data_IF_352071236538
#
_entry.id   IF_352071236538
#
_cell.length_a   1.000
_cell.length_b   1.000
_cell.length_c   1.000
_cell.angle_alpha   90.00
_cell.angle_beta   90.00
_cell.angle_gamma   90.00
#
_symmetry.space_group_name_H-M   'P 1'
#
loop_
_entity.id
_entity.type
_entity.pdbx_description
1 polymer ?
#
# COMPACT_ATOMS: atom_id res chain seq x y z
N UNK A 1 8.26 -1.86 3.39
CA UNK A 1 7.73 -0.71 2.64
C UNK A 1 6.14 -0.94 2.90
N UNK A 2 5.33 -1.91 2.90
CA UNK A 2 3.91 -1.83 3.70
C UNK A 2 4.18 -1.69 5.05
N UNK A 3 4.48 -0.45 5.71
CA UNK A 3 4.37 -0.23 7.17
C UNK A 3 2.83 0.59 7.11
N UNK A 4 2.91 0.27 8.28
CA UNK A 4 1.62 1.63 8.45
C UNK A 4 1.91 2.40 8.52
N UNK A 5 0.67 3.67 8.52
CA UNK A 5 0.71 4.81 7.98
C UNK A 5 0.80 6.03 8.96
N UNK A 6 0.42 5.45 10.57
CA UNK A 6 0.12 6.53 11.21
C UNK A 6 1.68 6.47 12.53
N UNK A 7 2.18 7.48 13.67
CA UNK A 7 3.24 7.46 14.47
C UNK A 7 2.80 7.01 15.49
N UNK A 8 1.42 6.26 15.84
CA UNK A 8 1.03 5.48 16.76
C UNK A 8 1.88 4.75 17.17
N UNK A 9 1.79 4.34 18.41
CA UNK A 9 2.35 2.87 19.06
C UNK A 9 2.14 1.69 19.14
N UNK A 10 0.73 1.42 18.33
CA UNK A 10 0.82 0.42 17.51
C UNK A 10 1.01 0.34 15.96
N UNK A 11 1.49 1.08 16.07
CA UNK A 11 1.62 1.34 14.04
C UNK A 11 3.21 1.60 13.71
N UNK A 12 4.19 1.31 14.74
CA UNK A 12 5.34 1.79 14.89
C UNK A 12 6.51 0.63 15.08
N UNK A 13 7.17 -0.24 14.08
CA UNK A 13 8.06 -1.31 14.57
C UNK A 13 8.98 -1.02 15.32
N UNK A 14 9.73 -1.96 15.54
CA UNK A 14 11.02 -2.32 16.23
C UNK A 14 12.25 -1.95 15.24
N UNK A 15 12.83 -1.83 16.27
CA UNK A 15 14.47 -2.06 15.56
C UNK A 15 14.79 -3.15 14.87
N UNK A 16 15.39 -3.35 13.98
CA UNK A 16 15.52 -4.85 13.23
C UNK A 16 16.31 -6.02 13.98
N UNK A 17 17.26 -5.42 14.63
CA UNK A 17 18.09 -6.10 16.13
C UNK A 17 17.23 -6.72 16.45
N UNK A 18 16.31 -6.01 17.51
CA UNK A 18 15.48 -6.22 18.44
C UNK A 18 14.66 -7.21 17.55
N UNK A 19 13.84 -7.43 16.54
CA UNK A 19 13.11 -7.74 15.57
C UNK A 19 13.77 -9.36 15.53
N UNK A 20 14.94 -9.83 14.81
CA UNK A 20 15.92 -10.79 14.68
C UNK A 20 16.18 -11.33 16.08
N UNK A 21 16.14 -10.85 17.35
CA UNK A 21 15.58 -11.57 18.57
C UNK A 21 14.88 -12.07 18.67
N UNK A 22 13.67 -11.51 18.40
CA UNK A 22 12.56 -11.90 18.76
C UNK A 22 12.36 -13.39 17.95
N UNK A 23 12.34 -12.82 16.68
CA UNK A 23 11.99 -13.81 15.42
C UNK A 23 13.11 -15.00 14.74
N UNK A 24 14.11 -15.59 15.83
CA UNK A 24 15.36 -16.18 15.34
C UNK A 24 15.13 -16.82 13.81
N UNK A 25 15.32 -16.79 12.86
CA UNK A 25 15.58 -17.86 12.25
C UNK A 25 14.37 -17.80 11.61
N UNK A 26 13.44 -17.14 11.67
CA UNK A 26 12.09 -17.27 11.41
C UNK A 26 11.60 -15.81 10.19
N UNK A 27 12.21 -15.39 9.79
CA UNK A 27 11.80 -14.10 9.34
C UNK A 27 12.89 -13.73 8.32
N UNK A 28 12.74 -13.53 7.17
CA UNK A 28 13.90 -12.78 6.21
C UNK A 28 13.32 -11.25 6.34
N UNK A 29 15.08 -10.49 6.98
CA UNK A 29 15.09 -9.19 7.33
C UNK A 29 15.25 -8.03 6.08
N UNK A 30 15.88 -9.21 4.91
CA UNK A 30 16.83 -8.27 3.98
C UNK A 30 16.45 -6.78 3.44
N UNK A 31 14.98 -6.89 3.04
CA UNK A 31 14.26 -5.86 2.72
C UNK A 31 13.79 -4.96 3.36
N UNK A 32 13.89 -4.86 5.63
CA UNK A 32 13.72 -4.29 6.38
C UNK A 32 15.47 -3.36 6.17
N UNK A 33 14.72 -2.28 6.38
CA UNK A 33 16.09 -0.89 6.36
C UNK A 33 16.49 -0.38 7.46
N UNK A 34 17.31 -0.06 7.73
CA UNK A 34 17.70 0.70 9.14
C UNK A 34 17.01 1.72 9.00
N UNK A 35 16.44 2.17 10.19
CA UNK A 35 15.89 3.53 10.78
C UNK A 35 14.37 3.81 10.00
N UNK A 36 13.56 2.50 9.46
CA UNK A 36 12.28 2.24 9.17
C UNK A 36 11.13 2.82 10.01
N UNK A 37 10.99 2.42 11.45
CA UNK A 37 10.51 2.56 12.76
C UNK A 37 10.49 4.46 12.99
N UNK A 38 11.39 5.10 12.48
CA UNK A 38 12.24 6.27 13.03
C UNK A 38 10.61 7.24 12.14
N UNK A 39 10.07 6.86 10.91
CA UNK A 39 8.89 7.06 10.51
C UNK A 39 9.40 8.94 10.04
N UNK A 40 10.72 8.77 9.34
CA UNK A 40 11.36 9.74 8.66
C UNK A 40 11.77 9.60 7.42
N UNK A 41 11.73 11.11 6.29
CA UNK A 41 12.55 10.69 5.27
C UNK A 41 11.20 10.04 4.49
N UNK A 42 12.04 8.74 3.58
CA UNK A 42 10.74 7.88 3.13
C UNK A 42 9.89 7.22 3.81
N UNK A 43 10.12 7.15 4.86
CA UNK A 43 9.09 6.40 6.25
C UNK A 43 7.90 7.38 6.90
N UNK A 44 8.39 8.61 6.43
CA UNK A 44 7.78 9.88 6.84
C UNK A 44 5.59 9.22 7.21
N UNK A 45 5.07 9.48 8.20
CA UNK A 45 3.55 9.56 7.87
C UNK A 45 3.05 10.25 7.10
N UNK A 46 3.59 11.38 6.22
CA UNK A 46 2.72 12.63 5.64
C UNK A 46 1.99 11.72 4.36
N UNK A 47 1.05 12.28 4.02
CA UNK A 47 0.91 11.61 2.56
C UNK A 47 1.34 11.28 1.48
N UNK A 48 2.37 12.38 1.38
CA UNK A 48 3.75 12.53 0.13
C UNK A 48 4.68 11.16 0.32
N UNK A 49 4.91 10.90 1.33
CA UNK A 49 5.82 9.74 1.74
C UNK A 49 5.02 8.53 1.61
N UNK A 50 3.73 8.77 2.30
CA UNK A 50 3.09 7.46 1.71
C UNK A 50 2.68 7.11 0.61
N UNK A 51 2.12 7.94 -0.65
CA UNK A 51 2.35 7.55 -1.63
C UNK A 51 3.19 7.23 -2.23
N UNK A 52 4.27 7.84 -2.40
CA UNK A 52 5.95 7.80 -2.46
C UNK A 52 6.06 6.12 -2.36
N UNK A 53 5.64 5.58 -1.01
CA UNK A 53 5.78 4.33 -0.24
C UNK A 53 5.04 3.18 -1.23
N UNK A 54 3.69 3.86 -1.21
CA UNK A 54 3.30 2.86 -2.31
C UNK A 54 3.50 2.61 -3.78
N UNK A 55 4.25 3.83 -4.13
CA UNK A 55 4.25 3.60 -5.79
C UNK A 55 5.47 2.58 -5.78
N UNK A 56 6.46 3.24 -4.93
CA UNK A 56 7.80 1.84 -4.49
C UNK A 56 7.57 0.19 -4.25
N UNK A 57 6.80 0.40 -3.41
CA UNK A 57 6.19 -1.12 -3.40
C UNK A 57 5.77 -1.57 -4.49
N UNK A 58 4.20 -0.83 -5.18
CA UNK A 58 3.96 -1.43 -6.82
C UNK A 58 5.15 -1.92 -7.85
N UNK A 59 5.99 -0.54 -7.76
CA UNK A 59 7.03 -1.04 -8.95
C UNK A 59 7.89 -2.38 -8.07
N UNK A 60 8.34 -2.39 -7.13
CA UNK A 60 8.80 -3.54 -6.54
C UNK A 60 8.28 -5.16 -7.02
N UNK A 61 6.39 -5.06 -6.51
CA UNK A 61 6.02 -6.27 -7.07
C UNK A 61 5.81 -6.57 -8.07
N UNK A 62 5.46 -5.26 -9.24
CA UNK A 62 5.47 -5.49 -10.67
C UNK A 62 7.11 -5.89 -10.93
N UNK A 63 7.58 -6.03 -10.76
CA UNK A 63 9.49 -5.92 -11.57
C UNK A 63 9.82 -7.24 -10.55
N UNK A 64 8.71 -8.33 -9.94
CA UNK A 64 9.30 -9.71 -9.71
C UNK A 64 8.59 -10.57 -10.50
N UNK A 65 9.29 -11.77 -10.54
CA UNK A 65 9.45 -13.01 -11.39
C UNK A 65 8.42 -13.52 -11.28
N UNK A 66 7.73 -13.24 -10.21
CA UNK A 66 6.29 -13.94 -9.80
C UNK A 66 5.29 -13.76 -10.68
N UNK A 67 4.32 -14.52 -10.81
CA UNK A 67 3.16 -14.24 -11.64
C UNK A 67 1.98 -13.89 -11.02
N UNK A 68 1.85 -14.04 -9.80
CA UNK A 68 0.91 -14.15 -8.89
C UNK A 68 1.28 -13.63 -7.72
N UNK A 69 1.16 -12.39 -6.32
CA UNK A 69 1.66 -12.17 -5.49
C UNK A 69 1.14 -12.18 -4.34
N UNK A 70 0.80 -12.20 -3.69
CA UNK A 70 0.43 -12.15 -2.15
C UNK A 70 0.37 -10.60 -1.29
N UNK A 71 -0.06 -9.92 -1.02
CA UNK A 71 0.39 -9.05 -0.41
C UNK A 71 -0.69 -9.06 1.13
N UNK A 72 0.33 -9.05 2.60
CA UNK A 72 -0.58 -8.81 3.64
C UNK A 72 -0.04 -7.67 3.89
N UNK A 73 -1.35 -6.56 4.32
CA UNK A 73 -0.82 -5.44 4.81
C UNK A 73 -2.17 -4.67 5.76
N UNK A 74 -2.49 -3.25 6.10
CA UNK A 74 -3.12 -2.84 6.50
C UNK A 74 -4.29 -2.14 6.02
N UNK A 75 -5.04 -1.99 6.13
CA UNK A 75 -5.85 -1.36 5.54
C UNK A 75 -6.04 0.38 5.37
N UNK A 76 -5.40 1.30 6.37
CA UNK A 76 -4.94 2.55 5.53
C UNK A 76 -3.63 2.37 4.74
N UNK A 77 -2.99 2.01 4.98
CA UNK A 77 -1.78 1.91 4.02
C UNK A 77 -2.19 1.21 2.95
N UNK A 78 -3.27 -0.02 2.35
CA UNK A 78 -4.00 -0.29 1.38
C UNK A 78 -4.46 0.56 0.72
N UNK A 79 -5.43 2.05 0.98
CA UNK A 79 -5.66 2.77 0.60
C UNK A 79 -4.93 3.64 -0.29
N UNK A 80 -3.30 4.16 0.17
CA UNK A 80 -2.54 4.58 -0.36
C UNK A 80 -1.82 3.56 -1.46
N UNK A 81 -2.04 1.98 -1.40
CA UNK A 81 -1.63 1.29 -2.83
C UNK A 81 -2.49 1.16 -3.65
N UNK A 82 -4.16 1.57 -3.31
CA UNK A 82 -4.91 1.31 -4.47
C UNK A 82 -5.47 2.52 -4.97
N UNK A 83 -5.12 3.85 -4.04
CA UNK A 83 -4.89 5.21 -4.61
C UNK A 83 -6.11 5.83 -4.25
N UNK A 84 -6.89 5.19 -3.35
CA UNK A 84 -8.05 5.63 -2.55
C UNK A 84 -7.76 6.66 -2.08
N UNK A 85 -7.06 7.40 -1.84
CA UNK A 85 -6.69 8.81 -0.96
C UNK A 85 -6.79 10.12 -1.70
N UNK A 86 -7.19 10.85 -0.94
CA UNK A 86 -6.91 12.50 -1.90
C UNK A 86 -5.18 13.06 -1.50
N UNK A 87 -5.33 14.09 -1.92
CA UNK A 87 -4.15 14.90 -1.58
C UNK A 87 -3.52 15.50 -0.31
N UNK A 88 -4.78 15.03 0.71
CA UNK A 88 -4.42 15.59 1.89
C UNK A 88 -4.20 14.18 3.12
N UNK A 89 -4.09 13.23 1.74
CA UNK A 89 -4.67 11.69 2.46
C UNK A 89 -5.54 11.63 3.25
N UNK A 90 -6.56 11.71 2.81
CA UNK A 90 -8.13 11.44 3.41
C UNK A 90 -8.45 10.33 2.22
N UNK A 91 -8.67 9.05 2.78
CA UNK A 91 -9.68 8.51 1.97
C UNK A 91 -10.58 8.74 1.44
N UNK A 92 -10.77 8.39 0.58
CA UNK A 92 -12.24 8.61 -0.73
C UNK A 92 -12.76 7.57 -0.65
N UNK A 93 -12.76 6.07 -0.16
CA UNK A 93 -13.45 4.64 -0.19
C UNK A 93 -13.82 4.38 1.02
N UNK A 94 -14.59 3.37 1.25
CA UNK A 94 -14.67 2.48 2.86
C UNK A 94 -13.65 1.82 2.82
N UNK A 95 -13.42 2.14 4.29
CA UNK A 95 -12.50 0.94 5.26
C UNK A 95 -12.79 -0.70 4.57
N UNK A 96 -11.63 -0.85 4.47
CA UNK A 96 -11.15 -2.63 4.14
C UNK A 96 -11.40 -2.95 5.20
N UNK A 97 -12.14 -4.31 5.15
CA UNK A 97 -12.38 -5.11 6.15
C UNK A 97 -12.01 -6.34 7.28
N UNK A 98 -12.01 -6.64 8.36
CA UNK A 98 -10.97 -7.43 8.42
C UNK A 98 -10.38 -9.03 7.57
N UNK A 99 -9.23 -9.35 7.24
CA UNK A 99 -9.30 -10.21 6.13
C UNK A 99 -9.67 -10.31 5.14
N UNK A 100 -9.78 -8.89 4.63
CA UNK A 100 -10.46 -8.24 3.16
C UNK A 100 -9.57 -9.05 1.98
N UNK A 101 -10.23 -9.84 1.31
CA UNK A 101 -9.38 -10.18 0.02
C UNK A 101 -9.71 -9.24 -1.44
N UNK A 102 -8.99 -8.87 -2.07
CA UNK A 102 -8.85 -8.12 -3.28
C UNK A 102 -8.43 -8.33 -4.34
N UNK A 103 -8.09 -8.63 -5.34
CA UNK A 103 -7.39 -9.13 -6.04
C UNK A 103 -7.35 -7.32 -7.41
N UNK A 104 -6.12 -7.39 -7.73
CA UNK A 104 -5.70 -6.37 -8.94
C UNK A 104 -4.78 -6.93 -9.81
N UNK A 105 -5.06 -6.18 -11.21
CA UNK A 105 -3.84 -6.70 -12.37
C UNK A 105 -3.17 -5.22 -12.16
N UNK A 106 -1.79 -4.76 -12.83
CA UNK A 106 -1.15 -3.58 -13.04
C UNK A 106 -1.59 -2.82 -14.65
N UNK A 107 -1.89 -2.07 -14.63
CA UNK A 107 -2.16 -1.19 -15.61
C UNK A 107 -1.12 -1.07 -16.10
N UNK A 108 -0.86 -1.34 -18.08
CA UNK A 108 -0.22 -1.28 -18.80
C UNK A 108 0.65 -0.09 -19.24
N UNK A 109 1.95 -0.06 -18.88
CA UNK A 109 2.63 1.40 -19.87
C UNK A 109 2.36 2.95 -18.51
N UNK A 110 2.30 1.81 -17.04
CA UNK A 110 2.48 2.93 -15.89
C UNK A 110 3.58 3.39 -15.44
N UNK A 111 3.65 4.15 -15.08
CA UNK A 111 5.35 4.87 -14.99
C UNK A 111 5.34 4.05 -13.23
N UNK A 112 3.91 4.47 -12.47
CA UNK A 112 4.49 4.08 -11.37
C UNK A 112 3.82 2.79 -10.54
N UNK A 113 3.48 2.10 -11.37
CA UNK A 113 2.71 1.03 -11.28
C UNK A 113 1.66 0.83 -11.18
N UNK A 114 0.48 1.49 -11.69
CA UNK A 114 -0.69 1.89 -10.99
C UNK A 114 -1.13 0.15 -11.56
N UNK A 115 -2.53 0.08 -10.23
CA UNK A 115 -2.78 -0.97 -10.00
C UNK A 115 -4.36 -0.76 -10.34
N UNK A 116 -5.34 -2.08 -10.86
CA UNK A 116 -6.96 -2.02 -10.92
C UNK A 116 -6.73 -2.87 -10.42
N UNK A 117 -8.58 -2.77 -9.62
CA UNK A 117 -9.23 -3.75 -8.96
C UNK A 117 -10.09 -4.97 -10.16
N UNK A 118 -9.55 -6.24 -9.88
CA UNK A 118 -10.67 -6.89 -11.29
C UNK A 118 -12.20 -7.01 -10.59
N UNK A 119 -12.80 -7.54 -12.06
CA UNK A 119 -14.28 -7.60 -11.93
C UNK A 119 -14.34 -8.85 -10.84
N UNK A 120 -13.82 -9.29 -11.30
CA UNK A 120 -13.95 -10.56 -10.25
C UNK A 120 -13.96 -10.33 -8.46
N UNK A 121 -12.87 -9.39 -8.64
CA UNK A 121 -12.94 -8.35 -7.30
C UNK A 121 -14.14 -8.11 -6.37
N UNK A 122 -14.94 -7.19 -7.76
CA UNK A 122 -15.64 -6.14 -7.44
C UNK A 122 -16.92 -7.10 -7.45
N UNK A 123 -17.59 -8.12 -7.86
CA UNK A 123 -18.49 -9.01 -8.53
C UNK A 123 -18.61 -9.60 -6.51
N UNK A 124 -17.35 -9.96 -6.34
CA UNK A 124 -17.57 -10.63 -4.85
C UNK A 124 -17.70 -9.87 -3.82
N UNK A 125 -17.66 -8.54 -3.74
CA UNK A 125 -18.11 -7.56 -2.65
C UNK A 125 -19.50 -6.78 -3.20
N UNK A 126 -20.14 -7.17 -4.03
CA UNK A 126 -21.39 -6.45 -4.39
C UNK A 126 -21.26 -4.95 -4.95
N UNK A 127 -20.61 -4.72 -5.50
CA UNK A 127 -20.11 -3.33 -6.28
C UNK A 127 -21.18 -3.16 -7.01
N UNK A 128 -22.11 -2.00 -7.02
CA UNK A 128 -22.51 -2.19 -8.50
C UNK A 128 -22.14 -1.46 -9.58
N UNK A 129 -22.19 -1.85 -11.07
CA UNK A 129 -21.08 -1.03 -12.19
C UNK A 129 -21.08 0.43 -12.12
N UNK A 130 -19.72 0.72 -11.37
CA UNK A 130 -19.29 1.75 -11.65
C UNK A 130 -18.04 2.60 -11.84
N UNK A 131 -17.71 3.61 -12.42
CA UNK A 131 -16.71 3.83 -13.18
C UNK A 131 -15.26 2.98 -12.50
N UNK A 132 -14.23 2.93 -13.16
CA UNK A 132 -13.26 2.11 -12.66
C UNK A 132 -12.35 3.41 -12.05
N UNK A 133 -12.55 3.57 -10.31
CA UNK A 133 -11.31 3.83 -9.64
C UNK A 133 -9.75 3.34 -9.90
N UNK A 134 -9.38 4.55 -10.87
CA UNK A 134 -8.11 3.93 -11.16
C UNK A 134 -7.11 5.01 -9.98
N UNK A 135 -6.20 4.85 -9.92
CA UNK A 135 -5.18 5.61 -9.27
C UNK A 135 -4.78 7.17 -10.05
N UNK A 136 -5.38 7.98 -10.40
CA UNK A 136 -5.19 9.13 -11.20
C UNK A 136 -3.94 10.16 -10.37
N UNK A 137 -2.96 10.31 -10.40
CA UNK A 137 -2.09 11.17 -9.53
C UNK A 137 -2.09 12.46 -10.44
N UNK A 138 -2.92 12.61 -11.42
CA UNK A 138 -2.71 13.79 -12.65
C UNK A 138 -4.07 15.07 -12.54
N UNK A 139 -5.14 14.00 -11.30
CA UNK A 139 -6.47 14.63 -10.93
C UNK A 139 -6.39 15.12 -9.63
N UNK A 140 -5.12 14.60 -8.57
CA UNK A 140 -4.89 15.16 -7.94
C UNK A 140 -4.63 16.85 -7.78
N UNK A 141 -6.01 17.54 -6.72
CA UNK A 141 -5.88 19.23 -6.63
C UNK A 141 -6.88 19.60 -7.52
N UNK A 142 -7.00 18.91 -8.63
CA UNK A 142 -7.82 19.81 -9.69
C UNK A 142 -9.83 19.33 -8.91
N UNK A 143 -9.91 20.21 -8.26
CA UNK A 143 -12.09 21.07 -8.34
C UNK A 143 -12.00 20.61 -9.31
N UNK A 144 -13.08 19.94 -9.83
CA UNK A 144 -14.36 20.39 -10.78
C UNK A 144 -15.31 21.88 -10.18
#
# INVERSE_FOLDING_TARGET
MAEESSDAPCDTGSDPEVLRSEFPDKVDFDHVREGWWLHEGEYATNPKALNERAAKLRRFIRDRPEKEVVLVSHGFFNHYLTGDVNDKGEQTTPWWQETELRTFTFVDGSEIAMIRETEASKMLKGTPEGDVLVNRPDRRGKSS
#
